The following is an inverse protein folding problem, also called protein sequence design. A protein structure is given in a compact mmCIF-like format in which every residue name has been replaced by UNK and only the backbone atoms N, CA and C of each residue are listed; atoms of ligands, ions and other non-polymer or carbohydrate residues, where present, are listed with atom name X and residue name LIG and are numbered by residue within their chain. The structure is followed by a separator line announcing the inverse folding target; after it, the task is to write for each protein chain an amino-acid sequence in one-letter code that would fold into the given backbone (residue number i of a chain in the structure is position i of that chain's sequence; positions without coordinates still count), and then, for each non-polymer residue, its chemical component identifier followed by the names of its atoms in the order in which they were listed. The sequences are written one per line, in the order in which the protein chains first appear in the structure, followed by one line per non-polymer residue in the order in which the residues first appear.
data_IF_666250138174
#
_entry.id   IF_666250138174
#
_cell.length_a   1.000
_cell.length_b   1.000
_cell.length_c   1.000
_cell.angle_alpha   90.00
_cell.angle_beta   90.00
_cell.angle_gamma   90.00
#
_symmetry.space_group_name_H-M   'P 1'
#
loop_
_entity.id
_entity.type
_entity.pdbx_description
1 polymer ?
#
# COMPACT_ATOMS: atom_id res chain seq x y z
N UNK A 1 -17.89 -15.34 -3.33
CA UNK A 1 -18.01 -14.82 -1.80
C UNK A 1 -16.75 -14.07 -2.22
N UNK A 2 -16.40 -12.09 -2.58
CA UNK A 2 -15.24 -11.94 -2.64
C UNK A 2 -14.91 -11.68 -1.53
N UNK A 3 -13.35 -12.04 -1.26
CA UNK A 3 -13.38 -12.00 -0.29
C UNK A 3 -11.63 -10.46 -0.66
N UNK A 4 -12.71 -9.47 0.20
CA UNK A 4 -11.68 -8.34 0.20
C UNK A 4 -10.09 -8.55 0.76
N UNK A 5 -9.28 -8.09 0.01
CA UNK A 5 -7.93 -7.78 0.49
C UNK A 5 -7.59 -6.55 1.16
N UNK A 6 -7.32 -6.64 2.34
CA UNK A 6 -7.06 -5.50 3.45
C UNK A 6 -5.61 -5.18 3.47
N UNK A 7 -4.93 -4.02 3.43
CA UNK A 7 -3.92 -4.23 3.64
C UNK A 7 -3.70 -3.80 5.36
N UNK A 8 -3.85 -4.46 6.02
CA UNK A 8 -3.27 -4.77 7.31
C UNK A 8 -1.63 -3.80 7.75
N UNK A 9 -1.62 -3.56 8.91
CA UNK A 9 -0.70 -2.87 9.60
C UNK A 9 -0.60 -2.99 10.84
N UNK A 10 0.60 -2.61 11.42
CA UNK A 10 1.44 -2.74 12.58
C UNK A 10 2.24 -2.57 13.14
N UNK A 11 3.03 -1.98 13.58
CA UNK A 11 4.47 -2.27 14.89
C UNK A 11 4.65 -3.95 15.48
N UNK A 12 5.79 -3.77 15.33
CA UNK A 12 6.17 -5.19 15.83
C UNK A 12 4.85 -6.40 16.86
N UNK A 13 5.27 -4.93 17.65
CA UNK A 13 4.45 -5.32 19.03
C UNK A 13 2.92 -5.62 18.69
N UNK A 14 2.42 -4.76 17.59
CA UNK A 14 1.09 -5.16 17.51
C UNK A 14 0.85 -6.24 16.66
N UNK A 15 1.97 -7.33 16.07
CA UNK A 15 1.87 -7.84 14.88
C UNK A 15 1.90 -9.38 15.81
N UNK A 16 2.86 -9.07 17.27
CA UNK A 16 3.23 -10.08 17.92
C UNK A 16 1.76 -10.70 19.16
N UNK A 17 1.09 -9.31 18.97
CA UNK A 17 -0.26 -9.91 19.49
C UNK A 17 -1.34 -10.02 18.98
N UNK A 18 -1.14 -9.92 17.55
CA UNK A 18 -1.87 -10.50 16.89
C UNK A 18 -1.60 -11.94 15.72
N UNK A 19 -1.84 -12.96 16.72
CA UNK A 19 -1.53 -14.18 17.02
C UNK A 19 -2.70 -15.09 15.60
N UNK A 20 -2.78 -14.52 14.61
CA UNK A 20 -3.90 -15.11 13.52
C UNK A 20 -3.35 -15.26 12.30
N UNK A 21 -3.00 -16.61 11.59
CA UNK A 21 -2.20 -16.67 10.50
C UNK A 21 -3.20 -15.52 9.36
N UNK A 22 -2.30 -14.87 8.31
CA UNK A 22 -2.70 -14.42 7.12
C UNK A 22 -2.98 -15.10 6.14
N UNK A 23 -4.68 -14.20 5.39
CA UNK A 23 -4.80 -15.75 4.22
C UNK A 23 -3.78 -15.85 3.02
N UNK A 24 -3.94 -16.93 2.41
CA UNK A 24 -2.90 -16.83 1.11
C UNK A 24 -3.01 -15.70 0.16
N UNK A 25 -1.92 -15.25 0.00
CA UNK A 25 -1.90 -13.86 -0.61
C UNK A 25 -2.07 -12.49 0.03
N UNK A 26 -2.87 -12.52 1.18
CA UNK A 26 -2.58 -11.35 2.03
C UNK A 26 -1.64 -10.68 2.17
N UNK A 27 -1.66 -9.31 1.80
CA UNK A 27 -0.49 -8.17 1.84
C UNK A 27 -0.40 -7.61 3.19
N UNK A 28 0.65 -7.63 4.03
CA UNK A 28 0.48 -7.17 5.14
C UNK A 28 2.25 -6.34 5.48
N UNK A 29 1.87 -4.80 6.12
CA UNK A 29 2.82 -4.12 6.76
C UNK A 29 3.45 -4.01 8.07
N UNK A 30 4.64 -3.97 8.42
CA UNK A 30 5.34 -3.44 9.53
C UNK A 30 6.19 -2.56 10.03
N UNK A 31 5.94 -1.60 10.32
CA UNK A 31 6.71 -0.85 10.55
C UNK A 31 7.79 -0.68 11.76
N UNK A 32 8.77 -0.89 11.51
CA UNK A 32 10.07 -0.52 11.98
C UNK A 32 10.20 0.74 12.60
N UNK A 33 10.71 0.37 13.94
CA UNK A 33 11.27 1.40 14.45
C UNK A 33 12.31 2.50 14.19
N UNK A 34 13.08 2.20 12.62
CA UNK A 34 13.91 2.83 11.95
C UNK A 34 13.20 3.54 10.71
N UNK A 35 12.00 3.17 10.71
CA UNK A 35 11.29 4.24 9.69
C UNK A 35 11.02 3.14 8.65
N UNK A 36 11.64 2.39 8.49
CA UNK A 36 11.73 1.20 7.23
C UNK A 36 10.20 0.80 7.32
N UNK A 37 9.91 -0.08 6.71
CA UNK A 37 8.54 -0.94 6.06
C UNK A 37 9.03 -1.94 5.47
N UNK A 38 8.10 -2.82 6.39
CA UNK A 38 8.27 -4.29 5.71
C UNK A 38 6.79 -5.17 5.31
N UNK A 39 7.22 -5.49 3.83
CA UNK A 39 6.02 -6.23 3.13
C UNK A 39 6.15 -7.74 3.55
N UNK A 40 5.17 -8.51 4.10
CA UNK A 40 4.89 -9.89 4.45
C UNK A 40 3.70 -10.00 3.62
N UNK A 41 3.47 -11.63 3.09
CA UNK A 41 2.73 -12.34 2.44
C UNK A 41 2.30 -12.84 3.19
N UNK A 42 0.88 -13.21 3.39
CA UNK A 42 0.58 -14.58 4.09
C UNK A 42 0.30 -15.86 3.22
N UNK A 43 0.54 -16.88 3.76
CA UNK A 43 0.83 -18.17 3.03
C UNK A 43 -0.50 -19.31 3.26
N UNK A 44 -1.20 -18.25 4.19
CA UNK A 44 -2.74 -19.15 4.37
C UNK A 44 -2.89 -20.06 6.12
N UNK A 45 -1.24 -20.15 6.55
CA UNK A 45 -0.87 -20.98 8.01
C UNK A 45 -0.25 -20.67 8.24
N UNK A 46 0.46 -19.23 8.12
CA UNK A 46 1.70 -18.74 8.95
C UNK A 46 1.13 -17.43 9.71
N UNK A 47 1.41 -17.20 11.23
CA UNK A 47 1.24 -15.79 11.46
C UNK A 47 2.30 -15.06 10.70
N UNK A 48 2.44 -13.76 11.22
CA UNK A 48 2.70 -12.54 10.54
C UNK A 48 4.14 -12.34 11.18
N UNK A 49 4.75 -13.33 12.41
CA UNK A 49 5.89 -13.02 13.24
C UNK A 49 6.70 -13.98 12.72
N UNK A 50 5.86 -15.03 11.87
CA UNK A 50 7.00 -16.15 11.16
C UNK A 50 6.93 -15.95 9.47
N UNK A 51 6.29 -15.31 9.31
CA UNK A 51 6.46 -14.65 7.76
C UNK A 51 7.63 -14.53 7.29
N UNK A 52 8.31 -14.91 6.58
CA UNK A 52 9.96 -14.11 5.60
C UNK A 52 9.20 -12.36 5.10
N UNK A 53 10.30 -11.64 5.39
CA UNK A 53 9.78 -10.33 4.48
C UNK A 53 9.79 -11.06 3.18
N UNK A 54 9.08 -10.28 2.06
CA UNK A 54 8.79 -10.43 0.93
C UNK A 54 9.35 -8.96 0.13
N UNK A 55 10.03 -7.84 1.30
CA UNK A 55 9.91 -7.00 0.58
C UNK A 55 10.31 -5.68 1.82
N UNK A 56 11.34 -4.87 1.31
CA UNK A 56 11.39 -3.49 2.83
C UNK A 56 11.23 -2.68 1.57
N UNK A 57 10.76 -1.40 1.68
CA UNK A 57 10.66 -0.26 1.48
C UNK A 57 11.95 0.59 2.10
N UNK A 58 12.58 1.51 1.41
CA UNK A 58 13.12 2.72 2.06
C UNK A 58 12.37 4.27 1.78
N UNK A 59 12.01 4.67 2.71
CA UNK A 59 11.66 6.28 2.46
C UNK A 59 12.09 7.10 1.70
N UNK A 60 11.59 7.31 0.78
CA UNK A 60 12.28 8.50 0.22
C UNK A 60 11.78 9.84 0.90
N UNK A 61 12.67 10.42 1.22
CA UNK A 61 12.37 11.77 1.44
C UNK A 61 11.44 13.39 1.19
N UNK A 62 11.59 13.09 0.02
CA UNK A 62 10.64 13.81 -0.50
C UNK A 62 10.43 13.24 -2.55
N UNK A 63 9.27 12.86 -2.70
CA UNK A 63 8.66 13.49 -4.19
C UNK A 63 8.10 11.63 -4.70
N UNK A 64 6.49 11.80 -4.53
CA UNK A 64 6.24 11.85 -6.19
C UNK A 64 4.72 12.58 -6.05
N UNK A 65 4.06 13.25 -7.10
CA UNK A 65 3.08 14.26 -7.33
C UNK A 65 2.87 13.63 -8.98
N UNK A 66 3.83 13.07 -9.55
CA UNK A 66 3.91 12.93 -11.04
C UNK A 66 5.12 11.94 -11.18
N UNK A 67 5.01 11.11 -11.39
CA UNK A 67 6.46 9.96 -12.23
C UNK A 67 6.04 8.83 -11.95
N UNK A 68 7.62 8.03 -12.09
CA UNK A 68 7.48 6.58 -12.50
C UNK A 68 7.50 6.23 -10.92
N UNK A 69 7.23 4.82 -10.57
CA UNK A 69 7.62 4.07 -9.23
C UNK A 69 9.15 3.42 -9.53
N UNK A 70 9.91 3.66 -8.64
CA UNK A 70 11.04 2.41 -8.20
C UNK A 70 10.52 1.63 -7.48
N UNK A 71 10.84 0.12 -7.19
CA UNK A 71 10.64 -0.91 -7.01
C UNK A 71 11.55 -1.04 -5.57
N UNK A 72 10.43 -1.21 -4.22
CA UNK A 72 10.94 -1.57 -2.45
C UNK A 72 11.13 0.38 -2.20
N UNK A 73 10.15 1.47 -2.57
CA UNK A 73 10.09 2.82 -2.21
C UNK A 73 9.11 2.95 -1.74
N UNK A 74 8.99 3.51 -0.43
CA UNK A 74 7.62 4.53 0.20
C UNK A 74 7.72 5.76 0.46
N UNK A 75 6.92 6.00 -0.66
CA UNK A 75 6.62 7.84 -0.84
C UNK A 75 5.98 8.46 -0.38
N UNK A 76 6.32 9.16 0.51
CA UNK A 76 5.23 9.79 1.59
C UNK A 76 5.57 11.63 1.12
N UNK A 77 3.86 11.48 0.73
CA UNK A 77 3.69 12.93 -0.57
C UNK A 77 3.54 13.94 0.84
N UNK A 78 2.68 13.63 2.04
CA UNK A 78 1.77 14.48 2.31
C UNK A 78 0.60 14.74 1.80
N UNK A 79 0.10 15.95 2.35
CA UNK A 79 -0.93 16.89 2.04
C UNK A 79 -1.23 16.71 -0.22
N UNK A 80 -1.87 16.29 -0.37
CA UNK A 80 -1.90 16.25 -1.90
C UNK A 80 -3.03 16.20 -2.50
N UNK A 81 -3.22 17.64 -3.60
CA UNK A 81 -4.61 17.31 -4.40
C UNK A 81 -4.52 16.71 -5.40
N UNK A 82 -3.42 16.45 -6.34
CA UNK A 82 -3.02 15.03 -6.84
C UNK A 82 -2.45 14.25 -6.59
N UNK A 83 -2.35 12.76 -7.21
CA UNK A 83 -1.25 11.91 -7.01
C UNK A 83 -1.19 11.25 -8.42
N UNK A 84 -0.30 11.23 -9.04
CA UNK A 84 -0.35 10.69 -10.34
C UNK A 84 0.87 9.58 -10.50
N UNK A 85 1.13 8.18 -11.39
CA UNK A 85 2.25 7.98 -11.23
C UNK A 85 2.53 6.36 -12.64
N UNK A 86 3.20 6.13 -12.54
CA UNK A 86 3.33 5.07 -13.78
C UNK A 86 4.39 3.97 -13.08
N UNK A 87 3.58 2.63 -13.95
CA UNK A 87 4.60 1.23 -13.38
C UNK A 87 6.20 1.52 -14.49
N UNK A 88 7.35 1.51 -13.89
CA UNK A 88 8.36 1.52 -15.11
C UNK A 88 8.12 0.49 -16.34
N UNK A 89 8.45 0.32 -17.40
CA UNK A 89 8.76 0.29 -18.99
C UNK A 89 8.11 -1.83 -18.81
N UNK A 90 9.83 -1.82 -17.42
CA UNK A 90 9.95 -3.28 -17.19
C UNK A 90 9.72 -3.64 -15.72
N UNK A 91 8.54 -3.98 -15.85
CA UNK A 91 8.25 -4.15 -14.27
C UNK A 91 9.11 -5.68 -13.72
N UNK A 92 9.74 -5.09 -12.86
CA UNK A 92 10.46 -6.78 -12.28
C UNK A 92 9.12 -7.63 -11.33
N UNK A 93 9.48 -8.82 -11.57
CA UNK A 93 8.79 -10.07 -10.91
C UNK A 93 8.17 -9.59 -9.51
N UNK A 94 9.11 -8.94 -8.42
CA UNK A 94 8.55 -8.67 -7.03
C UNK A 94 8.69 -7.08 -7.06
N UNK A 95 7.79 -6.62 -7.71
CA UNK A 95 8.08 -5.23 -8.06
C UNK A 95 6.58 -5.07 -6.96
N UNK A 96 7.10 -3.83 -5.76
CA UNK A 96 6.38 -3.52 -4.91
C UNK A 96 6.61 -1.90 -4.60
N UNK A 97 5.90 -0.84 -4.33
CA UNK A 97 5.86 0.34 -3.82
C UNK A 97 4.93 0.75 -3.33
N UNK A 98 5.13 1.78 -2.00
CA UNK A 98 3.88 2.90 -1.44
C UNK A 98 3.79 3.71 -1.45
N UNK A 99 2.48 4.43 -1.34
CA UNK A 99 2.36 5.67 -1.89
C UNK A 99 1.53 5.95 -0.33
N UNK A 100 1.95 6.97 0.25
CA UNK A 100 1.28 7.31 1.62
C UNK A 100 1.10 9.20 1.25
N UNK A 101 -0.27 9.65 1.27
CA UNK A 101 -0.61 11.00 0.83
C UNK A 101 -2.04 11.20 1.90
N UNK A 102 -2.02 12.03 2.10
CA UNK A 102 -3.46 12.95 3.34
C UNK A 102 -3.87 13.88 2.02
N UNK A 103 -5.44 13.32 1.96
CA UNK A 103 -6.51 14.32 1.26
C UNK A 103 -6.89 15.45 2.14
N UNK A 104 -6.57 16.11 1.11
CA UNK A 104 -7.53 17.47 2.43
C UNK A 104 -8.78 17.79 2.61
N UNK A 105 -9.50 19.04 2.87
CA UNK A 105 -10.83 19.51 2.74
C UNK A 105 -11.78 18.96 1.43
N UNK A 106 -10.86 18.73 -0.05
CA UNK A 106 -11.81 17.86 -0.93
C UNK A 106 -10.76 17.21 -1.39
N UNK A 107 -11.48 15.52 -2.09
CA UNK A 107 -11.11 14.81 -2.77
C UNK A 107 -9.90 14.92 -3.47
N UNK A 108 -8.82 14.21 -3.36
CA UNK A 108 -7.38 14.04 -4.10
C UNK A 108 -7.33 13.47 -4.97
N UNK A 109 -7.24 14.13 -6.36
CA UNK A 109 -7.13 13.49 -7.85
C UNK A 109 -6.24 12.20 -7.74
N UNK A 110 -6.79 10.87 -8.08
CA UNK A 110 -5.58 10.02 -8.25
C UNK A 110 -5.77 9.49 -9.80
N UNK A 111 -4.41 9.53 -10.61
CA UNK A 111 -4.46 8.98 -11.69
C UNK A 111 -3.29 7.87 -11.48
N UNK A 112 -3.73 6.77 -12.12
CA UNK A 112 -2.46 5.70 -12.11
C UNK A 112 -2.56 5.05 -13.87
N UNK A 113 -1.27 4.75 -14.13
CA UNK A 113 -1.46 3.99 -15.70
C UNK A 113 -2.82 2.64 -15.66
N UNK A 114 -3.28 3.03 -17.01
CA UNK A 114 -4.55 2.16 -16.90
C UNK A 114 -4.03 0.57 -17.00
N UNK A 115 -4.87 -0.06 -16.82
CA UNK A 115 -4.80 -1.57 -15.97
C UNK A 115 -4.68 -2.08 -14.43
N UNK A 116 -4.06 -0.78 -13.61
CA UNK A 116 -3.95 -1.11 -12.28
C UNK A 116 -5.11 -1.21 -11.75
N UNK A 117 -5.51 -2.71 -10.65
CA UNK A 117 -6.68 -3.35 -10.10
C UNK A 117 -6.52 -2.85 -8.85
N UNK A 118 -7.07 -2.01 -8.03
CA UNK A 118 -7.68 -1.68 -7.00
C UNK A 118 -8.37 -2.28 -5.97
N UNK A 119 -8.08 -2.80 -4.79
CA UNK A 119 -9.00 -3.48 -3.47
C UNK A 119 -8.64 -2.86 -2.48
N UNK A 120 -9.84 -2.50 -1.63
CA UNK A 120 -9.42 -1.53 -0.29
C UNK A 120 -10.41 -0.61 0.00
N UNK A 121 -10.32 0.23 0.60
CA UNK A 121 -11.03 1.32 1.39
C UNK A 121 -11.08 2.46 -0.33
N UNK A 122 -12.32 2.70 -0.27
CA UNK A 122 -12.82 3.96 -1.33
C UNK A 122 -12.09 3.46 -2.43
N UNK A 123 -12.71 2.09 -2.92
CA UNK A 123 -12.23 1.46 -4.06
C UNK A 123 -14.20 0.98 -4.28
N UNK A 124 -14.18 1.49 -5.86
CA UNK A 124 -15.25 0.64 -6.15
C UNK A 124 -14.92 0.51 -7.77
N UNK A 125 -15.51 -0.96 -7.91
CA UNK A 125 -15.20 -1.81 -9.53
C UNK A 125 -13.42 -1.98 -9.45
N UNK A 126 -12.82 -1.98 -8.70
CA UNK A 126 -10.99 -1.61 -8.93
C UNK A 126 -10.85 -0.63 -9.49
N UNK A 127 -11.59 0.82 -9.40
CA UNK A 127 -10.91 2.11 -9.23
C UNK A 127 -11.15 2.74 -7.66
N UNK A 128 -9.89 3.17 -7.58
CA UNK A 128 -9.51 3.77 -6.55
C UNK A 128 -9.87 5.28 -6.26
N UNK A 129 -11.06 5.53 -5.55
CA UNK A 129 -10.99 7.18 -5.48
C UNK A 129 -11.19 7.76 -4.12
N UNK A 130 -9.99 8.36 -4.13
CA UNK A 130 -10.09 9.12 -2.31
C UNK A 130 -11.13 10.31 -1.94
N UNK A 131 -11.74 10.05 -0.99
CA UNK A 131 -12.54 10.45 -0.26
C UNK A 131 -11.72 11.57 1.14
N UNK A 132 -11.80 12.67 0.60
CA UNK A 132 -11.15 14.08 1.64
C UNK A 132 -11.08 13.52 2.60
N UNK A 133 -10.12 14.59 3.55
CA UNK A 133 -9.97 14.42 4.83
C UNK A 133 -9.75 12.86 5.49
N UNK A 134 -9.11 12.10 4.69
CA UNK A 134 -8.40 10.94 4.89
C UNK A 134 -7.18 11.07 4.55
N UNK A 135 -6.39 10.45 5.48
CA UNK A 135 -4.94 9.56 5.22
C UNK A 135 -5.25 8.20 4.63
N UNK A 136 -4.26 8.16 3.36
CA UNK A 136 -4.37 6.93 2.38
C UNK A 136 -2.54 6.72 3.03
N UNK A 137 -2.73 5.43 2.67
CA UNK A 137 -1.15 4.16 1.96
C UNK A 137 -1.94 3.75 1.23
N UNK A 138 -1.32 3.70 -0.17
CA UNK A 138 -1.47 2.58 -1.00
C UNK A 138 -0.62 1.55 -1.38
N UNK A 139 -0.33 0.17 -1.26
CA UNK A 139 0.41 -0.25 -1.45
C UNK A 139 0.28 -0.76 -3.13
N UNK A 140 1.06 -0.27 -4.06
CA UNK A 140 1.23 -0.93 -5.09
C UNK A 140 2.45 -2.22 -5.59
N UNK A 141 1.89 -3.22 -6.63
CA UNK A 141 2.45 -4.53 -6.51
C UNK A 141 2.48 -5.10 -7.65
N UNK A 142 3.48 -5.78 -8.08
CA UNK A 142 2.99 -6.74 -9.49
C UNK A 142 3.09 -8.51 -9.11
N UNK A 143 2.14 -9.29 -9.47
CA UNK A 143 2.06 -10.52 -9.88
C UNK A 143 2.23 -11.19 -11.26
N UNK A 144 2.76 -10.56 -12.03
CA UNK A 144 2.23 -10.82 -13.20
C UNK A 144 0.37 -9.77 -13.91
N UNK A 145 -0.11 -9.13 -13.26
CA UNK A 145 -1.15 -7.98 -12.93
C UNK A 145 -0.82 -6.98 -11.88
N UNK A 146 -0.84 -5.68 -12.88
CA UNK A 146 -0.73 -4.09 -11.48
C UNK A 146 -2.07 -4.42 -10.89
N UNK A 147 -1.40 -4.53 -9.35
CA UNK A 147 -2.26 -4.54 -8.30
C UNK A 147 -2.51 -3.57 -7.17
N UNK A 148 -3.40 -3.01 -6.83
CA UNK A 148 -3.09 -1.86 -5.37
C UNK A 148 -4.13 -2.21 -4.39
N UNK A 149 -3.53 -2.03 -3.19
CA UNK A 149 -4.43 -2.16 -2.25
C UNK A 149 -4.49 -1.22 -1.37
N UNK A 150 -5.62 -0.21 -0.84
CA UNK A 150 -5.67 0.76 -0.08
C UNK A 150 -6.13 1.15 1.31
N UNK A 151 -5.16 1.24 1.99
CA UNK A 151 -6.05 1.69 3.40
C UNK A 151 -6.09 2.95 3.79
N UNK A 152 -7.64 3.61 3.90
CA UNK A 152 -7.77 4.88 4.24
C UNK A 152 -8.26 4.97 5.89
N UNK A 153 -7.82 5.83 6.36
CA UNK A 153 -7.87 6.62 7.68
C UNK A 153 -8.42 7.74 8.08
N UNK A 154 -9.48 8.61 8.84
CA UNK A 154 -10.03 8.98 9.12
C UNK A 154 -8.34 10.51 9.36
N UNK A 155 -8.77 11.50 9.51
CA UNK A 155 -7.96 12.65 9.94
C UNK A 155 -8.20 12.50 11.28
N UNK A 156 -7.98 12.42 12.37
CA UNK A 156 -8.27 12.52 13.55
C UNK A 156 -8.09 14.17 13.48
N UNK A 157 -9.12 15.19 13.74
CA UNK A 157 -9.20 16.38 13.88
C UNK A 157 -8.16 16.95 15.02
#
# INVERSE_FOLDING_TARGET
MSHFLQLLRGTAAEWEAHDVPLKDGEPALLKKADGRVQLRVGDGESCFSDLGAVGECRVEPEALPFGELAAGYDYRIGNAEGVEYFFPETIPDDFYALLTFDSGAEATVYYTDDDCYFTGDDTEGGVFTPAANKHYTVLVWYDGTKQGVVRGVAHES
#
